data_IF_976225428038
#
_entry.id   IF_976225428038
#
_cell.length_a   1.000
_cell.length_b   1.000
_cell.length_c   1.000
_cell.angle_alpha   90.00
_cell.angle_beta   90.00
_cell.angle_gamma   90.00
#
_symmetry.space_group_name_H-M   'P 1'
#
loop_
_entity.id
_entity.type
_entity.pdbx_description
1 polymer ?
#
# COMPACT_ATOMS: atom_id res chain seq x y z
N UNK A 1 -15.90 13.93 22.73
CA UNK A 1 -15.20 12.37 22.95
C UNK A 1 -13.57 12.41 23.09
N UNK A 2 -13.15 12.70 24.26
CA UNK A 2 -12.12 13.26 24.05
C UNK A 2 -10.67 12.07 24.56
N UNK A 3 -11.64 10.78 24.22
CA UNK A 3 -10.51 9.80 24.65
C UNK A 3 -10.04 8.74 23.23
N UNK A 4 -8.91 8.49 23.17
CA UNK A 4 -8.42 7.66 22.06
C UNK A 4 -9.22 6.27 21.94
N UNK A 5 -9.66 5.73 22.70
CA UNK A 5 -10.57 4.95 22.59
C UNK A 5 -11.79 4.91 21.74
N UNK A 6 -12.25 6.23 22.00
CA UNK A 6 -13.29 6.34 20.45
C UNK A 6 -13.05 6.25 19.10
N UNK A 7 -11.72 6.72 19.09
CA UNK A 7 -11.51 6.21 17.90
C UNK A 7 -10.88 4.90 17.53
N UNK A 8 -10.67 4.50 18.00
CA UNK A 8 -10.59 2.53 17.93
C UNK A 8 -11.45 2.31 17.86
N UNK A 9 -12.69 2.61 18.58
CA UNK A 9 -13.95 1.69 18.18
C UNK A 9 -14.59 2.03 17.22
N UNK A 10 -14.68 3.54 16.70
CA UNK A 10 -15.28 4.02 15.44
C UNK A 10 -14.57 3.43 14.49
N UNK A 11 -13.45 3.34 14.35
CA UNK A 11 -12.59 2.67 13.52
C UNK A 11 -12.91 1.03 13.37
N UNK A 12 -13.11 0.00 14.69
CA UNK A 12 -13.57 -0.98 14.63
C UNK A 12 -14.93 -1.03 14.47
N UNK A 13 -16.19 -0.20 14.39
CA UNK A 13 -16.95 -0.25 13.74
C UNK A 13 -17.35 -0.34 12.58
N UNK A 14 -16.71 1.21 11.80
CA UNK A 14 -16.58 1.14 10.35
C UNK A 14 -15.92 -0.16 9.60
N UNK A 15 -15.17 -1.07 9.80
CA UNK A 15 -14.58 -1.99 9.68
C UNK A 15 -15.03 -3.34 9.92
N UNK A 16 -15.80 -3.11 10.82
CA UNK A 16 -16.87 -4.38 11.04
C UNK A 16 -18.35 -4.25 10.29
N UNK A 17 -18.10 -3.35 10.34
CA UNK A 17 -19.61 -2.90 9.10
C UNK A 17 -18.93 -3.16 7.76
N UNK A 18 -18.38 -2.19 7.32
CA UNK A 18 -17.41 -3.09 6.02
C UNK A 18 -17.52 -4.22 5.84
N UNK A 19 -17.02 -5.40 6.27
CA UNK A 19 -16.67 -6.25 6.14
C UNK A 19 -17.84 -7.39 6.11
N UNK A 20 -19.36 -7.40 6.85
CA UNK A 20 -20.72 -7.45 7.06
C UNK A 20 -21.13 -7.04 5.90
N UNK A 21 -20.73 -5.43 5.41
CA UNK A 21 -22.00 -5.42 4.18
C UNK A 21 -21.61 -6.63 2.99
N UNK A 22 -23.32 -6.64 2.35
CA UNK A 22 -23.24 -7.55 1.02
C UNK A 22 -22.52 -6.76 -0.17
N UNK A 23 -21.90 -5.91 0.17
CA UNK A 23 -21.18 -5.19 -1.20
C UNK A 23 -19.68 -5.73 -1.17
N UNK A 24 -19.62 -5.31 0.01
CA UNK A 24 -17.61 -5.56 0.76
C UNK A 24 -18.19 -7.27 0.62
N UNK A 25 -18.78 -8.15 0.82
CA UNK A 25 -18.68 -9.28 0.88
C UNK A 25 -18.60 -9.92 -0.87
N UNK A 26 -19.32 -9.91 -1.77
CA UNK A 26 -19.23 -9.31 -3.23
C UNK A 26 -18.38 -9.37 -3.77
N UNK A 27 -17.59 -8.16 -3.79
CA UNK A 27 -16.32 -7.89 -3.49
C UNK A 27 -15.51 -8.30 -3.30
N UNK A 28 -15.03 -8.87 -2.37
CA UNK A 28 -14.26 -9.90 -1.85
C UNK A 28 -14.40 -11.50 -2.08
N UNK A 29 -15.45 -11.65 -2.58
CA UNK A 29 -15.98 -13.17 -3.14
C UNK A 29 -15.33 -13.12 -4.78
N UNK A 30 -15.44 -11.72 -5.51
CA UNK A 30 -15.25 -11.72 -6.89
C UNK A 30 -13.41 -11.69 -6.52
N UNK A 31 -12.60 -10.98 -5.41
CA UNK A 31 -11.37 -11.04 -5.60
C UNK A 31 -10.63 -12.41 -5.27
N UNK A 32 -11.82 -13.37 -4.38
CA UNK A 32 -10.87 -13.98 -4.21
C UNK A 32 -11.01 -15.30 -5.55
N UNK A 33 -11.77 -14.87 -5.88
CA UNK A 33 -12.09 -15.95 -7.36
C UNK A 33 -10.62 -15.46 -8.38
N UNK A 34 -10.50 -13.91 -8.79
CA UNK A 34 -9.74 -13.64 -9.56
C UNK A 34 -8.49 -13.80 -9.14
N UNK A 35 -8.03 -14.03 -7.52
CA UNK A 35 -6.80 -15.03 -6.99
C UNK A 35 -6.47 -15.96 -7.52
N UNK A 36 -7.50 -17.06 -6.73
CA UNK A 36 -7.40 -18.32 -7.14
C UNK A 36 -7.08 -18.97 -8.69
N UNK A 37 -8.32 -18.06 -9.45
CA UNK A 37 -7.66 -18.31 -10.87
C UNK A 37 -6.42 -17.55 -11.53
N UNK A 38 -5.91 -16.41 -10.69
CA UNK A 38 -4.40 -16.48 -11.32
C UNK A 38 -3.29 -17.39 -10.72
N UNK A 39 -3.95 -17.96 -9.50
CA UNK A 39 -2.87 -18.84 -9.13
C UNK A 39 -2.60 -20.01 -9.84
N UNK A 40 -4.09 -20.78 -9.97
CA UNK A 40 -4.45 -21.62 -10.90
C UNK A 40 -3.53 -21.48 -12.32
N UNK A 41 -3.60 -20.59 -13.32
CA UNK A 41 -2.84 -20.22 -14.42
C UNK A 41 -1.20 -20.45 -14.11
N UNK A 42 -0.77 -20.23 -13.28
CA UNK A 42 0.92 -20.62 -12.89
C UNK A 42 1.32 -21.39 -12.93
N UNK A 43 0.98 -22.66 -12.44
CA UNK A 43 1.08 -24.13 -12.11
C UNK A 43 0.46 -24.97 -12.59
N UNK A 44 0.54 -24.66 -14.17
CA UNK A 44 -0.70 -26.32 -14.77
C UNK A 44 -0.02 -27.80 -14.22
N UNK A 45 -0.91 -28.36 -13.09
CA UNK A 45 -0.59 -29.59 -13.07
C UNK A 45 -0.73 -29.80 -11.31
N UNK A 46 -0.26 -28.86 -10.85
CA UNK A 46 -0.69 -28.21 -9.30
C UNK A 46 -2.61 -28.64 -8.71
N UNK A 47 -2.56 -29.33 -7.56
CA UNK A 47 -4.18 -29.86 -7.17
C UNK A 47 -4.98 -28.09 -7.16
N UNK A 48 -5.72 -28.84 -7.27
CA UNK A 48 -6.56 -27.59 -7.31
C UNK A 48 -7.19 -26.65 -5.66
N UNK A 49 -7.04 -27.62 -4.71
CA UNK A 49 -6.77 -27.46 -3.50
C UNK A 49 -5.77 -26.42 -2.91
N UNK A 50 -4.57 -26.89 -3.38
CA UNK A 50 -3.48 -26.00 -3.30
C UNK A 50 -3.84 -24.65 -3.74
N UNK A 51 -4.22 -24.52 -4.82
CA UNK A 51 -4.68 -23.09 -4.81
C UNK A 51 -5.31 -22.52 -4.38
N UNK A 52 -6.54 -22.79 -3.86
CA UNK A 52 -7.53 -22.71 -3.29
C UNK A 52 -6.97 -21.95 -2.24
N UNK A 53 -6.97 -23.61 -1.13
CA UNK A 53 -6.04 -23.15 0.01
C UNK A 53 -4.94 -21.89 0.30
N UNK A 54 -4.15 -21.39 -1.18
CA UNK A 54 -3.33 -20.16 -0.86
C UNK A 54 -4.01 -18.87 -1.16
N UNK A 55 -5.00 -18.89 -1.84
CA UNK A 55 -5.75 -18.01 -1.93
C UNK A 55 -6.48 -17.38 -0.68
N UNK A 56 -7.10 -18.68 -0.09
CA UNK A 56 -8.18 -17.91 1.17
C UNK A 56 -7.02 -17.94 2.15
N UNK A 57 -5.32 -18.30 2.52
CA UNK A 57 -4.66 -17.72 3.32
C UNK A 57 -4.14 -16.26 2.92
N UNK A 58 -3.89 -15.77 1.43
CA UNK A 58 -3.61 -14.13 1.16
C UNK A 58 -4.96 -13.75 1.39
N UNK A 59 -6.00 -13.85 1.59
CA UNK A 59 -7.12 -13.22 1.71
C UNK A 59 -7.33 -12.80 3.32
N UNK A 60 -7.45 -13.98 4.20
CA UNK A 60 -7.12 -14.08 5.35
C UNK A 60 -6.04 -12.99 5.72
N UNK A 61 -4.91 -13.20 5.56
CA UNK A 61 -3.55 -12.54 5.92
C UNK A 61 -3.79 -10.78 5.17
N UNK A 62 -4.23 -10.67 4.08
CA UNK A 62 -4.64 -9.67 3.39
C UNK A 62 -5.81 -8.92 4.59
N UNK A 63 -6.54 -9.51 4.96
CA UNK A 63 -7.64 -8.94 6.14
C UNK A 63 -7.51 -8.36 7.55
N UNK A 64 -6.32 -9.26 7.81
CA UNK A 64 -5.13 -8.72 9.37
C UNK A 64 -4.69 -7.63 8.75
N UNK A 65 -3.70 -7.86 8.31
CA UNK A 65 -2.76 -6.77 7.27
C UNK A 65 -3.69 -5.31 7.34
N UNK A 66 -5.12 -5.33 6.29
CA UNK A 66 -5.96 -4.40 6.25
C UNK A 66 -6.18 -3.88 7.98
N UNK A 67 -6.64 -4.66 8.79
CA UNK A 67 -6.97 -4.08 10.13
C UNK A 67 -5.56 -3.08 10.59
N UNK A 68 -4.52 -4.03 10.38
CA UNK A 68 -3.35 -3.23 11.42
C UNK A 68 -3.25 -2.09 10.62
N UNK A 69 -3.02 -1.88 8.85
CA UNK A 69 -3.27 -1.07 8.34
C UNK A 69 -4.22 0.24 8.45
N UNK A 70 -5.03 -0.23 8.82
CA UNK A 70 -6.14 1.07 9.07
C UNK A 70 -5.85 1.58 10.16
N UNK A 71 -5.32 0.80 11.39
CA UNK A 71 -4.60 1.37 12.52
C UNK A 71 -3.36 2.48 12.39
N UNK A 72 -2.41 1.93 11.70
CA UNK A 72 -1.56 2.79 11.06
C UNK A 72 -1.97 4.31 10.64
N UNK A 73 -2.59 4.18 9.52
CA UNK A 73 -3.24 5.09 8.70
C UNK A 73 -4.18 6.34 9.68
N UNK A 74 -5.01 5.43 10.54
CA UNK A 74 -5.83 6.05 11.36
C UNK A 74 -4.79 7.29 12.29
N UNK A 75 -4.06 6.53 13.09
CA UNK A 75 -3.06 6.96 13.83
C UNK A 75 -2.28 8.42 13.37
N UNK A 76 -1.40 8.08 12.23
CA UNK A 76 -1.04 8.99 11.26
C UNK A 76 -1.43 10.15 11.16
N UNK A 77 -2.92 9.68 10.44
CA UNK A 77 -3.95 10.25 10.28
C UNK A 77 -3.86 11.15 8.99
N UNK A 78 -4.04 10.25 8.52
CA UNK A 78 -4.07 10.63 6.59
C UNK A 78 -5.71 10.71 6.68
N UNK A 79 -5.77 11.61 5.81
CA UNK A 79 -7.02 11.81 5.43
C UNK A 79 -7.12 11.94 4.06
N UNK A 80 -8.34 11.46 3.78
CA UNK A 80 -8.21 10.96 2.38
C UNK A 80 -8.90 12.54 1.01
N UNK A 81 -9.18 13.58 2.26
CA UNK A 81 -9.62 14.66 1.44
C UNK A 81 -8.00 15.59 0.73
N UNK A 82 -7.49 14.98 1.33
CA UNK A 82 -5.98 15.43 1.39
C UNK A 82 -5.09 14.71 0.26
N UNK A 83 -5.71 13.87 -0.15
CA UNK A 83 -4.61 13.03 -0.83
C UNK A 83 -5.42 12.84 -2.53
N UNK A 84 -5.95 13.50 -3.33
CA UNK A 84 -6.17 13.36 -4.41
C UNK A 84 -5.99 12.40 -5.09
N UNK A 85 -6.93 11.42 -4.41
CA UNK A 85 -7.22 10.18 -5.03
C UNK A 85 -7.76 9.45 -6.03
N UNK A 86 -8.33 10.45 -7.07
CA UNK A 86 -8.83 10.61 -8.61
C UNK A 86 -7.68 10.84 -9.33
N UNK A 87 -6.75 11.83 -8.92
CA UNK A 87 -5.61 12.45 -9.89
C UNK A 87 -4.08 11.34 -9.41
N UNK A 88 -4.09 10.31 -8.42
CA UNK A 88 -3.04 9.62 -7.87
C UNK A 88 -3.41 8.43 -8.63
N UNK A 89 -4.60 8.13 -8.79
CA UNK A 89 -5.62 6.88 -9.67
C UNK A 89 -5.16 7.31 -11.77
N UNK A 90 -5.71 8.32 -12.13
CA UNK A 90 -4.87 8.93 -12.86
C UNK A 90 -3.66 8.90 -13.52
N UNK A 91 -3.13 9.45 -12.45
CA UNK A 91 -1.50 9.14 -13.00
C UNK A 91 -0.98 7.65 -12.95
N UNK A 92 -1.35 6.57 -12.33
CA UNK A 92 -0.82 5.62 -11.63
C UNK A 92 -1.71 5.01 -12.83
N UNK A 93 -3.03 5.15 -13.15
CA UNK A 93 -3.18 4.15 -14.30
C UNK A 93 -2.27 4.86 -15.81
N UNK A 94 -2.19 6.35 -16.31
CA UNK A 94 -1.50 6.61 -17.40
C UNK A 94 -0.07 6.16 -17.43
N UNK A 95 0.78 5.87 -15.90
CA UNK A 95 1.73 5.50 -15.75
C UNK A 95 1.94 4.20 -16.59
N UNK A 96 0.83 2.99 -16.05
CA UNK A 96 0.97 2.44 -16.66
C UNK A 96 0.69 2.01 -17.95
N UNK A 97 0.35 2.68 -18.70
CA UNK A 97 0.21 2.59 -20.05
C UNK A 97 1.40 2.75 -20.76
N UNK A 98 2.71 3.43 -20.07
CA UNK A 98 4.16 3.49 -20.37
C UNK A 98 4.69 1.97 -20.43
N UNK A 99 4.68 1.77 -18.79
CA UNK A 99 4.87 0.44 -18.22
C UNK A 99 4.39 0.11 -17.32
N UNK A 100 3.83 -1.19 -17.29
CA UNK A 100 2.96 -1.72 -16.35
C UNK A 100 3.63 -2.05 -14.52
N UNK A 101 4.92 -1.47 -14.52
CA UNK A 101 5.57 -1.26 -13.63
C UNK A 101 5.49 -0.34 -12.99
N UNK A 102 5.14 0.71 -13.04
CA UNK A 102 5.08 2.66 -13.36
C UNK A 102 3.98 2.62 -12.46
N UNK A 103 2.67 1.88 -12.34
CA UNK A 103 1.36 1.49 -11.79
C UNK A 103 1.59 2.01 -10.21
N UNK A 104 2.99 1.42 -9.87
CA UNK A 104 3.04 1.21 -8.46
C UNK A 104 2.65 3.36 -7.49
N UNK A 105 1.90 3.74 -6.57
CA UNK A 105 2.01 5.05 -6.00
C UNK A 105 2.87 5.99 -5.73
N UNK A 106 3.94 4.89 -5.37
CA UNK A 106 5.30 5.74 -5.44
C UNK A 106 5.56 6.55 -6.60
N UNK A 107 5.48 6.20 -7.81
CA UNK A 107 5.64 7.21 -9.16
C UNK A 107 4.77 7.76 -9.13
N UNK A 108 3.28 7.18 -9.14
CA UNK A 108 2.21 8.69 -9.21
C UNK A 108 2.01 9.31 -8.36
N UNK A 109 2.27 9.35 -6.68
CA UNK A 109 2.17 9.89 -5.83
C UNK A 109 3.11 11.33 -5.83
N UNK A 110 4.63 10.52 -5.98
CA UNK A 110 5.69 11.02 -6.20
C UNK A 110 5.60 12.53 -8.10
N UNK A 111 5.05 12.35 -8.76
CA UNK A 111 4.67 12.87 -9.69
C UNK A 111 3.88 13.90 -9.26
N UNK A 112 2.52 13.41 -8.33
CA UNK A 112 1.86 14.69 -8.04
C UNK A 112 2.53 15.14 -6.89
N UNK A 113 3.17 14.90 -6.14
CA UNK A 113 3.69 15.83 -4.89
C UNK A 113 4.51 16.54 -5.91
N UNK A 114 5.26 16.64 -6.53
CA UNK A 114 6.32 17.64 -7.18
C UNK A 114 5.52 18.24 -8.53
N UNK A 115 4.48 17.92 -8.93
CA UNK A 115 3.52 18.81 -9.80
C UNK A 115 2.69 20.05 -8.81
N UNK A 116 2.33 19.61 -7.57
CA UNK A 116 1.60 20.34 -6.74
C UNK A 116 2.54 21.31 -5.67
N UNK A 117 4.12 20.76 -5.98
CA UNK A 117 5.04 22.04 -5.16
C UNK A 117 5.47 22.52 -6.21
N UNK A 118 5.77 22.34 -7.63
CA UNK A 118 6.26 23.14 -8.87
C UNK A 118 4.86 23.88 -9.11
N UNK A 119 3.33 23.55 -8.85
CA UNK A 119 3.07 24.64 -9.43
C UNK A 119 2.25 25.87 -8.18
N UNK A 120 2.66 25.67 -7.07
CA UNK A 120 2.35 25.89 -6.01
C UNK A 120 0.76 25.59 -5.87
N UNK A 121 0.31 24.92 -6.15
CA UNK A 121 -1.65 24.36 -6.11
C UNK A 121 -1.15 23.19 -4.91
N UNK A 122 -2.34 23.75 -4.02
CA UNK A 122 -2.91 23.38 -2.59
C UNK A 122 -3.81 22.55 -3.15
N UNK A 123 -4.06 21.40 -4.23
CA UNK A 123 -4.73 20.48 -4.07
C UNK A 123 -4.80 19.36 -3.62
N UNK A 124 -3.29 19.18 -3.12
CA UNK A 124 -3.23 18.18 -2.61
C UNK A 124 -1.78 18.44 -1.32
N UNK A 125 -1.82 17.64 -0.12
CA UNK A 125 -0.93 17.73 0.81
C UNK A 125 -0.15 16.44 0.30
N UNK A 126 1.51 17.40 0.06
CA UNK A 126 2.48 16.37 0.16
C UNK A 126 2.45 15.40 1.21
N UNK A 127 2.92 15.96 2.50
CA UNK A 127 3.05 15.03 3.59
C UNK A 127 1.88 13.47 3.69
N UNK A 128 0.85 14.13 3.24
CA UNK A 128 -0.50 12.89 3.20
C UNK A 128 0.01 12.16 1.96
N UNK A 129 0.65 12.60 1.32
CA UNK A 129 0.71 11.69 0.04
C UNK A 129 1.82 10.70 0.27
N UNK A 130 2.87 11.47 0.42
CA UNK A 130 4.57 11.01 0.91
C UNK A 130 4.07 9.65 1.93
N UNK A 131 3.35 9.93 3.06
CA UNK A 131 2.65 9.06 4.12
C UNK A 131 1.95 7.94 4.05
N UNK A 132 0.97 7.78 3.09
CA UNK A 132 0.17 6.75 2.66
C UNK A 132 0.83 6.13 1.74
N UNK A 133 1.81 6.33 0.91
CA UNK A 133 2.72 5.62 0.21
C UNK A 133 3.52 4.78 0.83
N UNK A 134 4.27 5.73 2.20
CA UNK A 134 5.08 5.00 3.06
C UNK A 134 4.14 3.57 3.91
N UNK A 135 2.85 3.82 4.35
CA UNK A 135 2.54 3.34 5.09
C UNK A 135 1.56 2.05 4.16
N UNK A 136 1.33 2.05 3.24
CA UNK A 136 1.29 0.90 2.16
C UNK A 136 2.46 -0.11 1.77
N UNK A 137 3.30 0.68 1.73
CA UNK A 137 4.48 -0.18 1.31
C UNK A 137 5.35 -0.92 2.59
N UNK A 138 4.62 0.05 3.66
CA UNK A 138 5.20 -0.74 5.19
C UNK A 138 4.71 -2.30 5.73
N UNK A 139 3.45 -2.34 5.01
CA UNK A 139 2.38 -2.96 4.89
C UNK A 139 2.67 -4.10 4.01
N UNK A 140 2.67 -3.96 2.72
CA UNK A 140 3.40 -4.43 1.81
C UNK A 140 4.25 -5.68 2.53
N UNK A 141 5.64 -4.55 3.34
CA UNK A 141 6.85 -5.50 3.25
C UNK A 141 6.52 -6.67 4.33
N UNK A 142 5.39 -6.42 5.19
CA UNK A 142 4.98 -7.42 6.23
C UNK A 142 4.08 -8.67 5.78
N UNK A 143 3.29 -7.96 4.62
CA UNK A 143 2.44 -9.06 3.75
C UNK A 143 4.14 -9.83 2.79
N UNK A 144 5.22 -9.35 2.56
CA UNK A 144 6.19 -9.95 1.70
C UNK A 144 6.63 -10.78 2.71
N UNK A 145 6.97 -10.60 3.72
CA UNK A 145 7.61 -11.60 4.57
C UNK A 145 6.76 -12.55 4.95
N UNK A 146 5.59 -12.50 5.45
CA UNK A 146 4.88 -13.50 6.17
C UNK A 146 4.18 -14.46 5.25
N UNK A 147 4.20 -13.82 3.59
CA UNK A 147 3.13 -14.77 2.58
C UNK A 147 4.17 -15.06 1.44
N UNK A 148 5.35 -13.87 0.97
CA UNK A 148 5.99 -14.30 0.24
C UNK A 148 6.19 -15.31 -0.26
N UNK A 149 7.04 -15.60 0.44
CA UNK A 149 7.58 -17.12 -0.04
C UNK A 149 6.93 -18.34 -0.37
N UNK A 150 5.65 -18.74 0.36
CA UNK A 150 4.83 -19.56 -0.04
C UNK A 150 4.30 -20.15 -1.62
N UNK A 151 4.32 -21.51 -2.19
CA UNK A 151 4.12 -21.85 -3.15
C UNK A 151 4.84 -21.14 -4.19
N UNK A 152 5.94 -21.16 -4.13
CA UNK A 152 7.19 -20.40 -5.66
C UNK A 152 6.58 -21.12 -6.69
N UNK A 153 6.43 -20.75 -7.31
CA UNK A 153 5.71 -21.21 -9.24
C UNK A 153 7.35 -21.76 -9.66
N UNK A 154 7.26 -22.79 -10.20
CA UNK A 154 8.45 -23.11 -10.73
C UNK A 154 8.60 -22.42 -12.53
N UNK A 155 9.67 -21.38 -12.97
CA UNK A 155 9.55 -21.33 -14.37
C UNK A 155 10.80 -21.37 -14.68
N UNK A 156 10.75 -21.67 -16.11
CA UNK A 156 12.21 -21.98 -16.72
C UNK A 156 12.66 -20.96 -17.68
N UNK A 157 13.94 -20.49 -17.42
CA UNK A 157 14.30 -19.18 -18.60
C UNK A 157 15.29 -19.38 -19.47
N UNK A 158 15.25 -18.98 -20.83
CA UNK A 158 16.83 -19.12 -21.36
C UNK A 158 17.42 -17.71 -21.36
N UNK A 159 18.70 -17.72 -20.97
CA UNK A 159 19.44 -17.02 -20.64
C UNK A 159 20.52 -17.10 -21.67
N UNK A 160 21.72 -16.55 -22.78
CA UNK A 160 22.40 -16.48 -23.31
C UNK A 160 22.67 -18.27 -24.01
N UNK A 161 21.33 -18.54 -24.10
CA UNK A 161 20.91 -19.95 -24.56
C UNK A 161 21.46 -21.42 -24.13
N UNK A 162 21.55 -21.35 -22.50
CA UNK A 162 21.10 -22.03 -21.32
C UNK A 162 19.99 -21.95 -20.97
N UNK A 163 18.93 -22.74 -20.76
CA UNK A 163 17.88 -23.74 -19.38
C UNK A 163 18.24 -22.96 -18.75
N UNK A 164 18.00 -21.97 -17.65
CA UNK A 164 18.25 -22.08 -16.12
C UNK A 164 16.78 -21.87 -15.23
N UNK A 165 16.75 -22.64 -14.81
CA UNK A 165 16.01 -23.10 -13.87
C UNK A 165 15.68 -22.04 -12.57
N UNK A 166 14.55 -21.64 -12.22
CA UNK A 166 14.02 -20.42 -11.04
C UNK A 166 12.71 -20.40 -10.91
N UNK A 167 12.46 -19.25 -9.73
CA UNK A 167 11.59 -19.56 -9.12
C UNK A 167 10.46 -17.87 -9.46
N UNK A 168 9.51 -18.17 -9.72
CA UNK A 168 8.79 -17.01 -10.05
C UNK A 168 7.73 -16.88 -8.37
N UNK A 169 7.98 -15.79 -7.55
CA UNK A 169 6.98 -15.26 -6.68
C UNK A 169 6.06 -14.46 -6.86
N UNK A 170 5.12 -14.90 -6.87
CA UNK A 170 3.68 -13.24 -7.05
C UNK A 170 2.65 -13.90 -6.35
N UNK A 171 2.55 -12.43 -5.44
CA UNK A 171 1.13 -12.85 -4.44
C UNK A 171 0.61 -11.63 -4.53
N UNK A 172 -0.88 -11.21 -4.27
CA UNK A 172 -1.78 -10.91 -4.10
C UNK A 172 -2.36 -10.99 -2.54
N UNK A 173 -2.48 -9.40 -2.11
CA UNK A 173 -3.15 -9.40 -0.67
C UNK A 173 -4.41 -8.60 -0.86
N UNK A 174 -5.55 -8.91 -0.90
CA UNK A 174 -6.96 -7.64 -0.89
C UNK A 174 -6.49 -7.10 0.54
N UNK A 175 -6.49 -6.04 0.92
CA UNK A 175 -7.22 -5.13 1.94
C UNK A 175 -8.57 -4.27 2.17
N UNK A 176 -9.04 -4.89 3.54
CA UNK A 176 -9.89 -3.70 4.14
C UNK A 176 -9.22 -2.79 4.77
N UNK A 177 -9.29 -1.89 4.42
CA UNK A 177 -8.51 -0.13 5.05
C UNK A 177 -9.57 0.32 5.51
N UNK A 178 -9.36 1.45 7.03
CA UNK A 178 -10.63 2.19 6.74
C UNK A 178 -9.29 3.33 7.20
N UNK A 179 -9.63 4.67 6.45
CA UNK A 179 -9.23 5.78 6.67
C UNK A 179 -9.91 6.85 6.97
N UNK A 180 -9.55 8.23 7.37
CA UNK A 180 -9.99 9.23 7.81
C UNK A 180 -10.42 9.92 6.73
N UNK A 181 -11.31 11.09 7.58
CA UNK A 181 -11.68 11.87 6.16
C UNK A 181 -12.53 13.07 6.54
N UNK A 182 -12.01 14.16 6.52
CA UNK A 182 -12.54 15.47 6.65
C UNK A 182 -13.96 15.67 6.38
N UNK A 183 -15.13 16.06 6.79
CA UNK A 183 -16.21 15.91 6.92
C UNK A 183 -16.67 17.44 6.65
N UNK A 184 -17.17 17.85 5.62
CA UNK A 184 -18.30 18.85 5.22
C UNK A 184 -19.40 19.17 5.82
N UNK A 185 -20.10 18.09 6.30
CA UNK A 185 -21.53 18.06 6.93
C UNK A 185 -20.99 18.24 8.81
N UNK A 186 -21.85 18.71 9.21
CA UNK A 186 -22.41 18.37 10.83
C UNK A 186 -22.16 17.00 11.58
N UNK A 187 -22.18 16.23 10.60
CA UNK A 187 -21.81 14.71 10.85
C UNK A 187 -20.24 14.72 11.24
N UNK A 188 -19.62 14.10 11.94
CA UNK A 188 -18.82 13.31 12.44
C UNK A 188 -18.26 13.40 14.14
N UNK A 189 -17.01 12.93 14.41
CA UNK A 189 -16.45 13.21 15.26
C UNK A 189 -15.13 14.58 15.92
N UNK A 190 -15.02 15.21 16.21
CA UNK A 190 -13.99 15.66 16.90
C UNK A 190 -12.46 14.86 16.94
N UNK A 191 -11.69 15.20 16.56
CA UNK A 191 -10.62 14.88 16.95
C UNK A 191 -9.57 14.68 18.19
N UNK A 192 -8.87 14.28 19.03
CA UNK A 192 -7.94 14.73 20.21
C UNK A 192 -6.67 15.88 19.95
N UNK A 193 -6.09 16.62 20.13
CA UNK A 193 -5.25 17.48 19.94
C UNK A 193 -4.15 17.25 19.45
N UNK A 194 -3.49 16.19 19.73
CA UNK A 194 -2.55 15.70 19.74
C UNK A 194 -2.35 14.94 18.00
N UNK A 195 -3.75 14.95 17.71
CA UNK A 195 -4.25 14.43 16.08
C UNK A 195 -4.64 15.16 14.70
N UNK A 196 -4.12 15.08 13.79
CA UNK A 196 -3.50 14.14 13.38
C UNK A 196 -1.71 14.54 13.38
N UNK A 197 -1.17 13.61 13.70
CA UNK A 197 0.51 13.36 13.61
C UNK A 197 1.30 14.00 12.24
N UNK A 198 0.39 13.59 10.71
CA UNK A 198 0.72 14.33 9.25
C UNK A 198 -0.07 15.85 9.35
N UNK A 199 0.57 16.75 9.20
CA UNK A 199 -0.35 17.93 9.07
C UNK A 199 0.45 18.63 7.58
N UNK A 200 -1.01 18.94 7.42
CA UNK A 200 -0.77 19.94 6.41
C UNK A 200 -1.22 21.65 6.18
N UNK A 201 0.16 22.38 5.10
CA UNK A 201 -0.28 23.40 5.17
C UNK A 201 -1.00 24.66 4.72
N UNK A 202 -2.10 25.05 5.13
CA UNK A 202 -2.21 25.51 6.30
C UNK A 202 -3.23 24.00 6.96
N UNK A 203 -2.63 24.18 8.39
CA UNK A 203 -3.21 23.16 8.94
C UNK A 203 -4.89 23.09 9.15
N UNK A 204 -5.73 21.93 9.36
CA UNK A 204 -7.20 21.72 9.56
C UNK A 204 -7.44 22.82 10.48
N UNK A 205 -8.78 23.43 10.43
CA UNK A 205 -9.62 23.70 11.66
C UNK A 205 -9.64 23.37 13.18
N UNK A 206 -8.97 23.69 13.61
CA UNK A 206 -9.54 22.92 14.97
C UNK A 206 -11.21 22.42 15.19
N UNK A 207 -11.74 22.71 14.75
CA UNK A 207 -13.12 21.94 14.59
C UNK A 207 -13.63 21.53 13.81
N UNK A 208 -12.48 20.74 12.86
CA UNK A 208 -12.91 19.98 11.73
C UNK A 208 -13.86 18.64 12.44
N UNK A 209 -14.58 18.15 11.49
CA UNK A 209 -14.97 17.16 12.10
C UNK A 209 -15.02 16.04 10.74
N UNK A 210 -14.20 14.24 11.64
CA UNK A 210 -13.84 13.61 10.82
C UNK A 210 -14.75 12.46 11.15
N UNK A 211 -14.86 11.97 9.75
CA UNK A 211 -15.53 10.69 9.45
C UNK A 211 -14.58 9.70 8.98
N UNK A 212 -14.69 8.09 9.19
CA UNK A 212 -13.89 7.22 8.90
C UNK A 212 -14.65 6.22 7.45
N UNK A 213 -14.23 6.26 6.25
CA UNK A 213 -14.59 5.33 5.23
C UNK A 213 -13.52 4.21 4.85
N UNK A 214 -14.29 2.99 5.29
CA UNK A 214 -13.84 1.87 4.34
C UNK A 214 -13.19 2.08 2.95
N UNK A 215 -11.92 1.60 2.70
CA UNK A 215 -11.12 1.43 1.52
C UNK A 215 -10.41 0.25 0.71
N UNK A 216 -10.93 -0.47 0.09
CA UNK A 216 -10.80 -1.25 -1.07
C UNK A 216 -9.53 -1.53 -1.41
N UNK A 217 -8.48 -1.89 -1.07
CA UNK A 217 -6.94 -2.08 -1.79
C UNK A 217 -6.46 -3.38 -2.15
N UNK A 218 -5.61 -3.28 -2.79
CA UNK A 218 -4.99 -4.85 -3.17
C UNK A 218 -3.46 -4.11 -3.65
N UNK A 219 -2.52 -5.17 -2.61
CA UNK A 219 -1.12 -5.45 -2.34
C UNK A 219 -0.64 -6.12 -3.32
N UNK A 220 0.52 -6.23 -3.83
CA UNK A 220 0.71 -7.27 -4.83
C UNK A 220 2.68 -7.54 -4.92
N UNK A 221 3.22 -8.67 -4.75
CA UNK A 221 4.44 -8.70 -4.87
C UNK A 221 5.08 -9.79 -5.81
N UNK A 222 5.67 -9.01 -6.34
CA UNK A 222 5.90 -9.57 -7.71
C UNK A 222 7.40 -9.64 -7.93
N UNK A 223 8.28 -11.36 -8.03
CA UNK A 223 9.99 -11.20 -8.24
C UNK A 223 10.06 -12.49 -9.14
N UNK A 224 11.21 -12.23 -9.49
CA UNK A 224 11.79 -14.02 -9.99
C UNK A 224 13.51 -14.13 -9.67
N UNK A 225 13.37 -14.98 -8.90
CA UNK A 225 14.74 -16.07 -7.93
C UNK A 225 15.51 -17.41 -8.86
N UNK A 226 16.82 -17.00 -9.32
CA UNK A 226 17.30 -18.09 -10.30
C UNK A 226 18.43 -18.52 -9.10
N UNK A 227 18.90 -17.84 -8.58
CA UNK A 227 20.36 -17.96 -7.57
C UNK A 227 20.01 -18.41 -6.31
N UNK A 228 19.22 -17.62 -5.61
CA UNK A 228 18.76 -18.02 -4.58
C UNK A 228 17.58 -18.79 -3.76
N UNK A 229 17.17 -18.93 -2.48
CA UNK A 229 16.22 -19.49 -2.47
C UNK A 229 14.96 -18.54 -2.69
N UNK A 230 13.47 -18.98 -2.62
CA UNK A 230 12.28 -18.19 -2.19
C UNK A 230 12.49 -17.58 -1.21
N UNK A 231 12.60 -17.86 0.40
CA UNK A 231 12.86 -17.41 1.12
C UNK A 231 13.94 -16.29 2.04
N UNK A 232 15.12 -16.54 1.49
CA UNK A 232 16.50 -15.72 1.15
C UNK A 232 15.59 -14.26 0.56
N UNK A 233 15.30 -14.74 -0.92
CA UNK A 233 15.03 -13.26 -1.49
C UNK A 233 13.71 -12.73 -1.03
N UNK A 234 12.91 -13.21 0.01
CA UNK A 234 11.60 -12.44 0.66
C UNK A 234 11.91 -11.85 1.15
N UNK A 235 12.79 -12.45 2.46
CA UNK A 235 13.59 -11.50 3.72
C UNK A 235 13.93 -10.29 3.26
N UNK A 236 14.90 -10.56 2.24
CA UNK A 236 15.69 -9.47 1.69
C UNK A 236 14.84 -8.16 1.38
N UNK A 237 13.65 -8.71 0.37
CA UNK A 237 12.75 -7.22 -0.24
C UNK A 237 11.86 -7.08 0.49
N UNK A 238 11.72 -8.05 1.71
CA UNK A 238 10.57 -7.06 2.73
C UNK A 238 11.61 -6.38 3.28
N UNK A 239 12.70 -6.87 3.68
CA UNK A 239 13.39 -5.44 4.67
C UNK A 239 14.04 -4.29 4.13
N UNK A 240 14.14 -4.29 2.62
CA UNK A 240 14.59 -3.14 1.92
C UNK A 240 13.02 -2.58 1.98
N UNK A 241 12.20 -2.99 1.94
CA UNK A 241 10.65 -2.37 1.76
C UNK A 241 10.51 -1.22 2.71
N UNK A 242 10.95 -2.27 3.77
CA UNK A 242 10.54 -1.81 5.22
C UNK A 242 11.10 -0.36 5.48
N UNK A 243 12.76 -0.73 5.23
CA UNK A 243 13.54 0.50 5.29
C UNK A 243 13.52 1.88 4.61
N UNK A 244 13.11 1.21 3.28
CA UNK A 244 12.59 2.52 2.34
C UNK A 244 11.54 3.26 3.20
N UNK A 245 10.45 2.66 3.40
CA UNK A 245 8.98 3.15 3.95
C UNK A 245 9.24 4.01 5.86
N UNK A 246 10.57 3.19 5.94
CA UNK A 246 10.60 4.14 7.05
C UNK A 246 11.12 5.09 7.20
N UNK A 247 11.67 5.24 6.34
CA UNK A 247 12.60 6.52 6.35
C UNK A 247 11.68 7.33 5.19
N UNK A 248 10.76 7.18 4.44
CA UNK A 248 9.58 8.21 3.44
C UNK A 248 8.66 8.27 4.58
N UNK A 249 8.75 7.67 5.42
CA UNK A 249 7.38 7.69 6.46
C UNK A 249 8.29 9.05 7.64
N UNK A 250 9.30 8.73 7.46
CA UNK A 250 10.11 9.58 9.04
C UNK A 250 10.36 10.98 7.75
N UNK A 251 10.57 11.15 6.64
CA UNK A 251 10.71 12.26 5.64
C UNK A 251 9.03 12.76 5.32
N UNK A 252 7.82 12.62 5.62
CA UNK A 252 6.76 12.44 5.66
C UNK A 252 6.44 13.28 7.14
N UNK A 253 6.49 12.62 7.83
CA UNK A 253 6.84 13.14 9.23
C UNK A 253 7.49 14.73 9.39
N UNK A 254 8.72 15.03 9.10
CA UNK A 254 9.51 15.94 8.97
C UNK A 254 8.99 17.04 7.91
N UNK A 255 8.12 16.91 7.00
CA UNK A 255 7.61 17.90 5.72
C UNK A 255 6.23 18.20 6.39
N UNK A 256 5.52 18.04 7.77
CA UNK A 256 4.48 18.19 8.50
C UNK A 256 4.94 19.37 9.25
N UNK A 257 6.21 19.70 9.06
CA UNK A 257 6.90 20.55 10.32
C UNK A 257 7.97 21.77 9.25
N UNK A 258 8.56 21.49 8.20
CA UNK A 258 9.62 21.57 7.48
C UNK A 258 9.50 21.60 5.98
N UNK A 259 8.87 23.00 5.08
CA UNK A 259 7.95 22.62 4.06
C UNK A 259 9.00 22.12 2.69
N UNK A 260 10.35 22.15 2.96
CA UNK A 260 11.61 22.00 2.09
C UNK A 260 11.50 20.71 2.38
N UNK A 261 11.31 19.58 3.14
CA UNK A 261 11.40 18.08 3.47
C UNK A 261 10.46 17.02 2.50
N UNK A 262 9.13 18.05 2.31
CA UNK A 262 8.20 17.81 0.98
C UNK A 262 8.93 17.43 -0.12
N UNK A 263 9.91 18.61 -0.49
CA UNK A 263 10.47 17.81 -1.81
C UNK A 263 11.58 16.67 -1.42
N UNK A 264 12.26 16.86 -0.68
CA UNK A 264 12.96 15.55 -0.29
C UNK A 264 11.85 14.53 -0.68
N UNK A 265 10.95 14.59 0.26
CA UNK A 265 10.23 13.40 0.28
C UNK A 265 9.42 12.70 -1.01
N UNK A 266 8.46 13.93 -1.48
CA UNK A 266 8.33 13.81 -3.42
C UNK A 266 9.45 13.57 -4.34
N UNK A 267 10.93 13.85 -3.94
CA UNK A 267 11.58 13.25 -5.19
C UNK A 267 11.88 11.08 -4.30
N UNK A 268 12.05 11.31 -3.25
CA UNK A 268 12.63 10.03 -2.63
C UNK A 268 11.39 9.14 -2.90
N UNK A 269 9.84 9.15 -2.98
CA UNK A 269 9.54 8.23 -3.04
C UNK A 269 9.11 7.79 -4.34
N UNK A 270 9.38 8.26 -5.68
CA UNK A 270 9.65 7.20 -7.04
C UNK A 270 11.53 6.54 -7.00
N UNK A 271 12.50 7.33 -6.38
CA UNK A 271 14.09 7.40 -6.83
C UNK A 271 14.08 6.48 -6.27
N UNK A 272 13.61 6.31 -4.40
CA UNK A 272 14.07 5.38 -3.65
C UNK A 272 13.27 4.07 -3.79
N UNK A 273 12.01 3.94 -4.45
CA UNK A 273 11.57 2.77 -4.94
C UNK A 273 12.04 2.62 -6.36
N UNK A 274 12.74 2.99 -7.03
CA UNK A 274 13.72 2.73 -8.02
C UNK A 274 14.78 2.04 -7.59
N UNK A 275 15.60 2.26 -6.75
CA UNK A 275 17.10 2.10 -5.83
C UNK A 275 16.17 1.01 -5.90
N UNK A 276 15.49 0.31 -4.66
CA UNK A 276 14.63 -1.17 -4.43
C UNK A 276 14.46 -2.00 -5.38
N UNK A 277 14.16 -1.61 -6.08
CA UNK A 277 13.67 -2.52 -7.65
C UNK A 277 15.47 -2.78 -8.29
N UNK A 278 15.99 -2.05 -8.32
CA UNK A 278 17.77 -2.11 -8.73
C UNK A 278 18.49 -2.83 -7.72
N UNK A 279 17.95 -2.45 -6.49
CA UNK A 279 18.76 -3.99 -5.58
C UNK A 279 18.22 -5.39 -5.30
N UNK A 280 17.29 -5.38 -6.01
CA UNK A 280 16.41 -6.40 -5.99
C UNK A 280 16.88 -7.24 -7.36
N UNK A 281 17.00 -7.00 -8.48
CA UNK A 281 17.56 -7.04 -9.65
C UNK A 281 18.94 -7.97 -9.16
N UNK A 282 19.85 -7.24 -8.81
CA UNK A 282 21.71 -7.29 -8.55
C UNK A 282 21.11 -8.42 -7.17
N UNK A 283 20.42 -8.11 -6.62
CA UNK A 283 20.15 -9.74 -5.58
C UNK A 283 19.98 -11.45 -6.16
N UNK A 284 18.83 -11.07 -7.31
CA UNK A 284 18.56 -12.58 -7.47
C UNK A 284 19.14 -12.64 -9.17
N UNK A 285 19.80 -11.79 -10.16
CA UNK A 285 20.66 -12.08 -10.96
C UNK A 285 21.71 -12.64 -11.01
#
# INVERSE_FOLDING_TARGET
MDSVLSIWLEMGRVWLQAISSPLFISLYLIMFFVISWSYGRKSPGSNQREFIKSALLSVLIGLGAGFLGSALLVVVGIDVRNLSILALWLISLGLALVHPRLICFSYAGGLLALFCLLTSRSVSCVPQITGLIAILHLIESGLILVDGSTQPGRVCFKKQGQTVQGFKLQRFWPLLLVISCTSDSSIGYTMPSWWPLLQCHPPAAQDSLFIMLPVLAILGYGETVTKTTPRLTVMRSARNLAVYSLILLALSLSASSYPLMSWIAAIFAPLGHEMLIWLGTRGGS
#
